data_IF_171644488413
#
_entry.id   IF_171644488413
#
_cell.length_a   1.000
_cell.length_b   1.000
_cell.length_c   1.000
_cell.angle_alpha   90.00
_cell.angle_beta   90.00
_cell.angle_gamma   90.00
#
_symmetry.space_group_name_H-M   'P 1'
#
loop_
_entity.id
_entity.type
_entity.pdbx_description
1 polymer ?
#
# COMPACT_ATOMS: atom_id res chain seq x y z
N UNK A 1 1.48 -3.55 -5.09
CA UNK A 1 3.10 -4.03 -4.27
C UNK A 1 3.16 -4.27 -2.84
N UNK A 2 3.20 -5.02 -2.06
CA UNK A 2 3.61 -4.81 -0.84
C UNK A 2 4.91 -5.42 -0.65
N UNK A 3 5.91 -5.00 -0.05
CA UNK A 3 6.92 -5.34 0.92
C UNK A 3 6.99 -6.06 2.52
N UNK A 4 7.30 -6.78 2.40
CA UNK A 4 7.33 -8.02 3.76
C UNK A 4 7.79 -8.42 3.57
N UNK A 5 8.62 -9.31 4.98
CA UNK A 5 9.47 -10.09 5.31
C UNK A 5 8.66 -11.78 5.56
N UNK A 6 8.90 -12.33 4.33
CA UNK A 6 8.05 -13.78 4.29
C UNK A 6 9.14 -14.79 4.75
N UNK A 7 9.65 -15.09 5.84
CA UNK A 7 11.06 -15.85 5.55
C UNK A 7 10.60 -17.01 6.85
N UNK A 8 9.84 -16.31 7.86
CA UNK A 8 8.84 -17.48 8.17
C UNK A 8 7.76 -17.97 7.46
N UNK A 9 6.99 -17.80 6.48
CA UNK A 9 6.14 -18.41 6.20
C UNK A 9 6.98 -19.49 4.52
N UNK A 10 7.88 -18.88 4.59
CA UNK A 10 8.75 -19.86 3.48
C UNK A 10 9.21 -21.03 3.91
N UNK A 11 9.47 -20.99 5.28
CA UNK A 11 9.90 -21.86 5.86
C UNK A 11 9.15 -22.53 6.68
N UNK A 12 7.87 -22.82 6.67
CA UNK A 12 6.88 -23.58 7.25
C UNK A 12 5.69 -24.16 6.21
N UNK A 13 5.65 -23.23 5.28
CA UNK A 13 4.38 -23.02 4.01
C UNK A 13 2.88 -22.66 4.63
N UNK A 14 3.09 -22.31 5.88
CA UNK A 14 1.99 -21.49 6.22
C UNK A 14 0.84 -20.01 6.22
N UNK A 15 0.54 -20.29 5.76
CA UNK A 15 -0.52 -18.53 5.06
C UNK A 15 -0.39 -17.61 6.15
N UNK A 16 -0.62 -18.29 7.37
CA UNK A 16 -1.15 -17.34 8.74
C UNK A 16 0.54 -16.89 9.63
N UNK A 17 1.60 -17.31 8.54
CA UNK A 17 2.82 -16.35 9.06
C UNK A 17 3.59 -15.49 7.55
N UNK A 18 2.30 -15.09 6.83
CA UNK A 18 2.18 -13.84 5.74
C UNK A 18 1.15 -13.23 5.75
N UNK A 19 1.62 -12.24 4.93
CA UNK A 19 0.33 -10.84 4.53
C UNK A 19 -0.59 -11.99 3.95
N UNK A 20 -1.73 -12.52 3.95
CA UNK A 20 -2.39 -13.01 3.19
C UNK A 20 -3.03 -11.88 1.83
N UNK A 21 -3.15 -12.08 0.58
CA UNK A 21 -3.43 -11.59 -0.56
C UNK A 21 -5.16 -11.30 -0.51
N UNK A 22 -6.14 -11.99 0.12
CA UNK A 22 -7.32 -12.14 0.14
C UNK A 22 -7.70 -10.92 0.99
N UNK A 23 -6.99 -10.64 2.75
CA UNK A 23 -7.08 -9.10 3.17
C UNK A 23 -6.63 -8.15 2.02
N UNK A 24 -5.56 -8.40 2.05
CA UNK A 24 -5.04 -7.28 0.96
C UNK A 24 -6.08 -6.47 -0.27
N UNK A 25 -6.95 -7.69 -1.17
CA UNK A 25 -7.54 -7.41 -2.06
C UNK A 25 -9.11 -6.74 -1.00
N UNK A 26 -9.87 -7.35 -0.14
CA UNK A 26 -10.62 -6.96 0.63
C UNK A 26 -10.64 -5.75 1.20
N UNK A 27 -9.51 -5.07 1.60
CA UNK A 27 -9.42 -4.12 1.92
C UNK A 27 -9.20 -2.50 0.72
N UNK A 28 -8.80 -3.31 -0.13
CA UNK A 28 -8.82 -2.29 -1.40
C UNK A 28 -9.89 -1.96 -1.97
N UNK A 29 -10.97 -3.26 -2.28
CA UNK A 29 -12.17 -3.46 -2.52
C UNK A 29 -12.93 -2.35 -1.56
N UNK A 30 -12.61 -2.69 -0.62
CA UNK A 30 -13.90 -1.68 0.61
C UNK A 30 -13.11 -0.62 0.47
N UNK A 31 -12.34 0.17 -0.21
CA UNK A 31 -12.03 1.58 -0.26
C UNK A 31 -13.04 1.47 -1.66
N UNK A 32 -12.63 1.34 -2.46
CA UNK A 32 -13.09 1.77 -3.93
C UNK A 32 -14.83 1.48 -3.60
N UNK A 33 -15.25 0.72 -2.82
CA UNK A 33 -16.73 0.20 -3.24
C UNK A 33 -17.29 1.52 -1.77
N UNK A 34 -16.40 1.94 -1.18
CA UNK A 34 -17.23 3.13 -0.42
C UNK A 34 -17.33 4.12 -0.76
N UNK A 35 -17.69 5.53 0.03
CA UNK A 35 -17.79 6.96 -0.39
C UNK A 35 -16.93 7.36 -1.86
N UNK A 36 -17.50 8.04 -2.87
CA UNK A 36 -17.17 7.78 -4.08
C UNK A 36 -16.32 9.70 -3.65
N UNK A 37 -14.87 9.29 -4.21
CA UNK A 37 -14.39 10.20 -4.13
C UNK A 37 -13.89 10.96 -5.42
N UNK A 38 -13.47 12.22 -5.28
CA UNK A 38 -12.90 12.87 -6.40
C UNK A 38 -11.73 12.85 -7.06
N UNK A 39 -10.78 12.26 -6.73
CA UNK A 39 -9.36 12.42 -7.23
C UNK A 39 -9.23 10.73 -6.99
N UNK A 40 -8.30 10.28 -7.80
CA UNK A 40 -7.80 8.79 -7.74
C UNK A 40 -5.99 8.46 -7.07
N UNK A 41 -5.52 10.34 -6.80
CA UNK A 41 -4.64 10.08 -5.82
C UNK A 41 -5.28 9.76 -4.66
N UNK A 42 -6.19 10.73 -4.19
CA UNK A 42 -6.73 10.30 -2.83
C UNK A 42 -7.24 8.70 -2.47
N UNK A 43 -7.81 8.20 -3.69
CA UNK A 43 -8.30 6.86 -3.82
C UNK A 43 -7.09 5.75 -3.39
N UNK A 44 -5.88 6.02 -4.47
CA UNK A 44 -4.53 5.55 -4.00
C UNK A 44 -3.70 5.67 -2.83
N UNK A 45 -3.73 7.28 -2.43
CA UNK A 45 -3.47 7.26 -0.74
C UNK A 45 -4.19 6.32 0.20
N UNK A 46 -5.62 6.36 0.25
CA UNK A 46 -6.04 5.82 1.26
C UNK A 46 -6.35 4.14 0.69
N UNK A 47 -5.82 3.75 0.47
CA UNK A 47 -5.36 2.15 0.08
C UNK A 47 -4.19 2.09 0.49
N UNK A 48 -3.16 2.93 0.22
CA UNK A 48 -1.64 2.62 0.53
C UNK A 48 -1.69 2.82 2.12
N UNK A 49 -1.87 3.55 2.54
CA UNK A 49 -2.15 4.25 3.92
C UNK A 49 -2.94 2.96 5.03
N UNK A 50 -4.14 2.57 4.38
CA UNK A 50 -4.70 1.50 5.49
C UNK A 50 -3.83 -0.05 4.92
N UNK A 51 -2.91 -0.20 3.95
CA UNK A 51 -2.40 -1.41 3.56
C UNK A 51 -0.69 -0.77 4.67
N UNK A 52 -0.20 -0.15 4.58
CA UNK A 52 0.97 -0.01 5.29
C UNK A 52 0.68 0.37 7.02
N UNK A 53 -0.72 0.02 7.45
CA UNK A 53 -1.16 -0.09 8.44
C UNK A 53 -0.97 -1.48 8.99
N UNK A 54 -1.27 -2.67 8.11
CA UNK A 54 -0.94 -4.04 8.41
C UNK A 54 0.07 -4.43 9.05
N UNK A 55 0.24 -5.64 10.41
CA UNK A 55 1.49 -5.40 10.79
C UNK A 55 1.87 -6.49 9.57
N UNK A 56 3.55 -6.79 10.09
CA UNK A 56 4.52 -7.13 8.91
C UNK A 56 4.59 -6.52 7.98
N UNK A 57 4.21 -5.55 7.69
CA UNK A 57 4.08 -4.85 6.31
C UNK A 57 5.76 -3.51 6.22
N UNK A 58 6.76 -3.40 5.72
CA UNK A 58 7.71 -2.94 5.44
C UNK A 58 7.49 -1.75 4.55
N UNK A 59 6.84 -1.56 3.39
CA UNK A 59 6.40 -0.67 2.38
C UNK A 59 5.26 -0.89 1.67
N UNK A 60 4.58 0.04 0.84
CA UNK A 60 3.57 -0.43 0.42
C UNK A 60 3.29 0.16 -1.51
N UNK A 61 3.29 0.06 -2.33
CA UNK A 61 3.23 0.69 -3.34
C UNK A 61 1.81 0.19 -3.83
N UNK A 62 0.61 1.22 -4.52
CA UNK A 62 -0.38 1.19 -5.03
C UNK A 62 -0.72 1.95 -6.05
N UNK A 63 -1.26 1.37 -7.26
CA UNK A 63 -1.50 2.26 -8.12
C UNK A 63 -3.05 2.00 -8.55
N UNK A 64 -3.47 3.22 -8.40
CA UNK A 64 -5.03 3.03 -9.04
C UNK A 64 -4.59 3.63 -10.83
N UNK A 65 -5.59 2.46 -11.64
CA UNK A 65 -5.56 2.54 -13.05
C UNK A 65 -7.34 3.86 -13.33
N UNK A 66 -6.99 4.34 -14.04
CA UNK A 66 -8.29 5.27 -14.86
C UNK A 66 -8.34 5.30 -16.61
N UNK A 67 -8.24 4.21 -16.87
CA UNK A 67 -7.93 3.80 -18.50
C UNK A 67 -9.71 4.45 -19.11
N UNK A 68 -10.63 4.94 -18.56
CA UNK A 68 -11.86 5.48 -18.75
C UNK A 68 -11.74 7.37 -18.38
N UNK A 69 -10.89 7.85 -18.55
CA UNK A 69 -10.99 9.05 -17.57
C UNK A 69 -11.01 10.14 -18.79
N UNK A 70 -12.09 11.00 -18.75
CA UNK A 70 -12.77 11.81 -19.62
C UNK A 70 -11.75 13.05 -20.25
N UNK A 71 -10.55 12.40 -21.05
CA UNK A 71 -9.21 13.27 -21.44
C UNK A 71 -10.09 13.28 -22.94
N UNK A 72 -9.47 14.75 -23.68
CA UNK A 72 -10.13 14.57 -25.05
C UNK A 72 -8.49 14.17 -26.29
N UNK A 73 -7.69 13.88 -25.26
CA UNK A 73 -6.43 13.04 -26.30
C UNK A 73 -6.44 11.67 -26.40
N UNK A 74 -5.55 11.39 -27.21
CA UNK A 74 -5.77 9.63 -27.15
C UNK A 74 -5.05 9.12 -26.09
N UNK A 75 -5.37 8.53 -25.54
CA UNK A 75 -4.32 7.78 -24.13
C UNK A 75 -4.98 6.15 -24.11
N UNK A 76 -4.42 5.30 -23.72
CA UNK A 76 -4.91 4.04 -22.88
C UNK A 76 -4.70 4.13 -21.80
N UNK A 77 -4.25 4.69 -20.88
CA UNK A 77 -4.50 4.44 -19.62
C UNK A 77 -3.78 6.08 -18.81
N UNK A 78 -4.60 6.15 -17.82
CA UNK A 78 -3.84 6.66 -16.91
C UNK A 78 -3.94 6.65 -15.47
N UNK A 79 -2.91 6.64 -14.82
CA UNK A 79 -2.56 5.91 -13.11
C UNK A 79 -1.88 6.83 -12.08
N UNK A 80 -2.40 6.85 -11.07
CA UNK A 80 -1.64 7.45 -9.75
C UNK A 80 -1.24 5.95 -9.27
N UNK A 81 0.32 6.58 -8.30
CA UNK A 81 1.12 5.44 -7.95
C UNK A 81 1.18 6.51 -6.38
N UNK A 82 0.63 5.31 -5.57
CA UNK A 82 0.91 6.09 -4.36
C UNK A 82 2.00 4.97 -3.37
N UNK A 83 2.86 5.77 -2.47
CA UNK A 83 4.31 4.66 -2.06
C UNK A 83 4.11 5.55 -0.75
N UNK A 84 4.18 4.39 0.37
CA UNK A 84 4.03 4.22 1.75
C UNK A 84 5.07 3.40 2.25
N UNK A 85 6.22 3.65 3.40
CA UNK A 85 7.03 3.02 3.70
C UNK A 85 7.26 3.67 5.58
N UNK A 86 7.29 2.72 6.27
CA UNK A 86 7.16 3.18 8.03
C UNK A 86 8.93 4.06 7.65
N UNK A 87 8.73 5.42 7.89
CA UNK A 87 9.79 6.40 8.10
C UNK A 87 10.44 5.50 9.31
N UNK A 88 11.59 4.88 9.53
CA UNK A 88 12.28 4.24 10.60
C UNK A 88 12.20 5.69 11.37
N UNK A 89 11.84 5.57 12.42
CA UNK A 89 11.72 6.52 13.60
C UNK A 89 13.06 6.46 13.95
N UNK A 90 13.73 8.12 13.67
CA UNK A 90 15.14 8.49 14.30
C UNK A 90 14.90 8.05 15.45
N UNK A 91 15.95 6.95 15.67
CA UNK A 91 16.01 6.82 17.18
C UNK A 91 17.03 8.42 17.60
N UNK A 92 16.87 8.92 18.40
CA UNK A 92 17.69 10.43 18.95
C UNK A 92 18.89 9.23 19.38
N UNK A 93 19.90 9.50 18.41
CA UNK A 93 21.25 9.05 19.01
C UNK A 93 21.75 10.24 20.21
N UNK A 94 21.62 8.80 21.94
CA UNK A 94 22.06 9.44 22.64
C UNK A 94 23.24 10.29 22.46
N UNK A 95 23.05 11.61 22.76
CA UNK A 95 24.68 12.10 23.17
C UNK A 95 25.56 11.18 23.92
N UNK A 96 26.53 10.87 23.35
CA UNK A 96 27.57 10.49 24.66
C UNK A 96 27.84 11.78 25.33
N UNK A 97 27.84 12.04 26.24
CA UNK A 97 28.32 12.81 27.30
C UNK A 97 29.56 12.07 27.51
N UNK A 98 30.80 12.45 27.57
CA UNK A 98 32.00 12.49 29.01
C UNK A 98 33.06 13.70 28.15
#
# INVERSE_FOLDING_TARGET
MVWTDFSAATASDEISETISYVDLADIAVAVVEGPSLDLIETLAATIADRLNDLAGVIAVEVTVHKPDAPIHHPFTDVRVVARRSQKSSQRPVAGTGQ
#
